data_IF_233859294289
#
_entry.id   IF_233859294289
#
_cell.length_a   1.000
_cell.length_b   1.000
_cell.length_c   1.000
_cell.angle_alpha   90.00
_cell.angle_beta   90.00
_cell.angle_gamma   90.00
#
_symmetry.space_group_name_H-M   'P 1'
#
loop_
_entity.id
_entity.type
_entity.pdbx_description
1 polymer ?
#
# COMPACT_ATOMS: atom_id res chain seq x y z
N UNK A 1 14.77 -15.82 -23.13
CA UNK A 1 13.32 -16.58 -22.91
C UNK A 1 13.74 -18.07 -22.92
N UNK A 2 14.49 -18.27 -24.09
CA UNK A 2 14.72 -19.49 -24.70
C UNK A 2 15.25 -20.93 -24.05
N UNK A 3 16.29 -20.54 -22.95
CA UNK A 3 16.46 -21.87 -21.96
C UNK A 3 15.85 -22.20 -21.40
N UNK A 4 14.70 -21.83 -20.76
CA UNK A 4 13.53 -22.87 -20.15
C UNK A 4 13.14 -23.72 -20.67
N UNK A 5 13.09 -23.45 -22.57
CA UNK A 5 12.29 -24.68 -23.16
C UNK A 5 12.93 -26.17 -23.34
N UNK A 6 14.94 -25.85 -22.77
CA UNK A 6 14.96 -27.00 -23.04
C UNK A 6 14.82 -28.56 -21.94
N UNK A 7 14.32 -28.17 -20.81
CA UNK A 7 13.61 -28.67 -20.06
C UNK A 7 12.25 -29.97 -20.65
N UNK A 8 11.96 -29.58 -21.67
CA UNK A 8 10.24 -29.86 -22.29
C UNK A 8 10.76 -30.98 -23.34
N UNK A 9 10.84 -32.15 -23.24
CA UNK A 9 11.07 -32.75 -25.00
C UNK A 9 10.30 -32.02 -26.10
N UNK A 10 8.85 -32.07 -25.61
CA UNK A 10 8.27 -31.13 -26.70
C UNK A 10 8.82 -29.57 -27.49
N UNK A 11 9.15 -28.79 -26.70
CA UNK A 11 9.48 -28.01 -26.96
C UNK A 11 11.09 -27.48 -27.39
N UNK A 12 12.03 -29.08 -27.10
CA UNK A 12 13.31 -28.76 -27.66
C UNK A 12 12.99 -28.66 -29.38
N UNK A 13 12.65 -29.34 -30.16
CA UNK A 13 13.12 -28.23 -31.45
C UNK A 13 12.66 -27.31 -32.17
N UNK A 14 11.21 -26.58 -31.50
CA UNK A 14 11.28 -25.35 -31.81
C UNK A 14 12.40 -24.10 -31.27
N UNK A 15 12.62 -24.48 -29.61
CA UNK A 15 13.35 -23.88 -29.23
C UNK A 15 15.26 -23.81 -29.57
N UNK A 16 15.68 -25.26 -30.40
CA UNK A 16 16.72 -25.51 -30.96
C UNK A 16 16.77 -24.82 -32.87
N UNK A 17 15.62 -24.33 -33.05
CA UNK A 17 15.80 -23.83 -34.03
C UNK A 17 15.71 -22.33 -34.15
N UNK A 18 15.38 -21.65 -33.32
CA UNK A 18 15.39 -20.47 -32.56
C UNK A 18 17.01 -19.81 -31.96
N UNK A 19 17.47 -21.11 -31.64
CA UNK A 19 19.09 -20.99 -30.97
C UNK A 19 19.84 -21.35 -32.31
N UNK A 20 19.29 -21.70 -33.10
CA UNK A 20 19.94 -22.22 -34.76
C UNK A 20 20.62 -21.30 -35.22
N UNK A 21 21.27 -20.02 -35.08
CA UNK A 21 21.22 -18.82 -35.50
C UNK A 21 21.70 -18.86 -37.31
N UNK A 22 22.60 -19.87 -37.36
CA UNK A 22 23.37 -19.77 -39.08
C UNK A 22 22.31 -21.05 -39.42
N UNK A 23 21.60 -21.72 -39.22
CA UNK A 23 20.74 -23.10 -39.61
C UNK A 23 21.60 -24.33 -40.38
N UNK A 24 22.75 -24.15 -39.85
CA UNK A 24 23.13 -25.39 -40.13
C UNK A 24 23.03 -27.13 -39.24
N UNK A 25 21.60 -26.67 -38.59
CA UNK A 25 20.96 -27.74 -37.83
C UNK A 25 22.00 -28.11 -36.27
N UNK A 26 23.16 -27.71 -35.77
CA UNK A 26 23.44 -27.58 -34.98
C UNK A 26 23.68 -26.32 -34.16
N UNK A 27 23.58 -26.40 -32.55
CA UNK A 27 23.25 -25.49 -31.68
C UNK A 27 25.42 -24.97 -31.40
N UNK A 28 26.03 -24.34 -31.58
CA UNK A 28 27.20 -24.55 -31.28
C UNK A 28 27.33 -23.53 -29.75
N UNK A 29 28.39 -23.47 -29.31
CA UNK A 29 28.53 -22.74 -28.06
C UNK A 29 28.21 -20.83 -27.81
N UNK A 30 28.60 -20.58 -29.34
CA UNK A 30 28.68 -18.87 -29.41
C UNK A 30 27.15 -19.14 -29.59
N UNK A 31 26.14 -19.85 -30.20
CA UNK A 31 24.21 -19.28 -30.66
C UNK A 31 24.20 -19.99 -28.85
N UNK A 32 24.38 -20.72 -28.37
CA UNK A 32 24.14 -20.99 -26.70
C UNK A 32 24.53 -19.64 -25.96
N UNK A 33 25.21 -19.38 -26.32
CA UNK A 33 26.01 -17.93 -25.15
C UNK A 33 24.96 -16.71 -25.54
N UNK A 34 24.88 -16.35 -27.22
CA UNK A 34 24.00 -15.31 -27.64
C UNK A 34 22.92 -15.20 -26.58
N UNK A 35 21.98 -16.56 -27.07
CA UNK A 35 20.55 -16.47 -26.78
C UNK A 35 20.67 -16.23 -25.13
N UNK A 36 21.86 -16.62 -24.45
CA UNK A 36 21.56 -16.38 -22.67
C UNK A 36 21.80 -14.78 -22.62
N UNK A 37 22.69 -14.34 -23.43
CA UNK A 37 23.22 -13.11 -23.78
C UNK A 37 21.81 -11.89 -23.51
N UNK A 38 21.33 -12.37 -25.04
CA UNK A 38 20.33 -11.91 -25.39
C UNK A 38 18.81 -11.81 -24.23
N UNK A 39 18.45 -13.15 -23.78
CA UNK A 39 17.50 -12.99 -22.58
C UNK A 39 17.88 -12.49 -21.26
N UNK A 40 19.35 -12.62 -21.25
CA UNK A 40 19.59 -11.08 -20.15
C UNK A 40 19.24 -10.32 -20.15
N UNK A 41 20.05 -9.36 -21.27
CA UNK A 41 19.91 -8.33 -21.66
C UNK A 41 18.29 -7.64 -21.88
N UNK A 42 17.14 -8.17 -22.44
CA UNK A 42 16.29 -8.56 -22.61
C UNK A 42 15.37 -8.04 -20.98
N UNK A 43 15.88 -8.87 -20.14
CA UNK A 43 15.21 -9.55 -18.55
C UNK A 43 16.11 -8.30 -17.83
N UNK A 44 17.26 -7.44 -17.83
CA UNK A 44 17.50 -6.04 -17.23
C UNK A 44 17.46 -5.04 -17.64
N UNK A 45 16.51 -5.02 -19.43
CA UNK A 45 15.60 -4.11 -19.88
C UNK A 45 14.51 -3.86 -19.16
N UNK A 46 13.79 -4.64 -19.12
CA UNK A 46 12.53 -4.39 -18.30
C UNK A 46 12.42 -4.36 -17.03
N UNK A 47 13.79 -5.06 -16.28
CA UNK A 47 13.38 -4.90 -14.85
C UNK A 47 14.32 -3.02 -14.83
N UNK A 48 14.93 -2.56 -15.76
CA UNK A 48 15.38 -0.84 -15.72
C UNK A 48 14.14 -0.14 -15.93
N UNK A 49 13.36 -0.86 -17.21
CA UNK A 49 12.02 0.26 -17.77
C UNK A 49 11.10 0.21 -16.08
N UNK A 50 11.09 -0.84 -15.58
CA UNK A 50 9.67 -0.72 -14.57
C UNK A 50 10.21 0.17 -13.22
N UNK A 51 11.91 -0.22 -12.57
CA UNK A 51 12.54 0.67 -11.75
C UNK A 51 12.15 2.22 -12.27
N UNK A 52 12.78 2.59 -13.45
CA UNK A 52 12.07 3.72 -14.13
C UNK A 52 11.45 4.65 -13.70
N UNK A 53 10.17 3.65 -14.41
CA UNK A 53 8.80 4.18 -14.01
C UNK A 53 8.46 4.45 -12.71
N UNK A 54 8.44 3.47 -11.99
CA UNK A 54 8.27 3.39 -10.48
C UNK A 54 9.21 4.53 -9.45
N UNK A 55 10.66 4.70 -9.87
CA UNK A 55 10.92 6.05 -9.64
C UNK A 55 10.57 7.08 -9.88
N UNK A 56 9.95 7.33 -11.26
CA UNK A 56 9.17 8.79 -11.35
C UNK A 56 7.92 8.61 -11.11
N UNK A 57 7.13 7.84 -10.53
CA UNK A 57 6.07 7.69 -10.52
C UNK A 57 6.36 8.41 -8.21
N UNK A 58 7.26 7.60 -7.62
CA UNK A 58 7.73 7.98 -6.42
C UNK A 58 8.19 9.49 -6.38
N UNK A 59 9.12 9.89 -7.22
CA UNK A 59 9.46 11.13 -7.10
C UNK A 59 8.54 12.47 -7.47
N UNK A 60 7.23 12.05 -8.22
CA UNK A 60 5.73 12.93 -8.17
C UNK A 60 5.31 12.77 -6.78
N UNK A 61 5.05 12.08 -6.89
CA UNK A 61 4.06 11.92 -5.10
C UNK A 61 5.14 12.76 -3.96
N UNK A 62 6.54 12.45 -4.23
CA UNK A 62 7.25 13.43 -3.47
C UNK A 62 7.14 14.71 -3.72
N UNK A 63 7.36 14.83 -4.54
CA UNK A 63 7.09 16.81 -5.48
C UNK A 63 5.84 17.43 -4.75
N UNK A 64 5.02 16.66 -5.13
CA UNK A 64 3.38 16.77 -4.81
C UNK A 64 3.06 16.92 -3.40
N UNK A 65 3.29 16.41 -2.47
CA UNK A 65 3.69 16.36 -1.09
C UNK A 65 4.71 17.46 -0.55
N UNK A 66 5.47 17.50 -0.45
CA UNK A 66 6.73 18.39 -0.25
C UNK A 66 6.11 19.68 -0.47
N UNK A 67 5.28 20.01 -2.05
CA UNK A 67 5.05 21.36 -2.35
C UNK A 67 3.78 21.64 -1.64
N UNK A 68 3.00 20.68 -1.04
CA UNK A 68 1.64 20.91 -0.21
C UNK A 68 1.98 21.27 1.21
N UNK A 69 2.98 20.90 1.79
CA UNK A 69 4.13 20.47 2.85
C UNK A 69 4.61 22.30 3.33
N UNK A 70 4.91 22.80 2.20
CA UNK A 70 6.02 23.77 2.35
C UNK A 70 4.61 25.10 1.95
N UNK A 71 3.66 24.91 1.70
CA UNK A 71 2.83 25.91 1.58
C UNK A 71 1.75 26.08 2.49
N UNK A 72 1.64 24.73 3.31
CA UNK A 72 0.70 24.58 4.44
C UNK A 72 2.10 25.38 5.29
N UNK A 73 3.20 25.09 5.54
CA UNK A 73 4.38 25.92 6.62
C UNK A 73 4.19 27.07 6.65
N UNK A 74 4.57 27.68 4.91
CA UNK A 74 4.13 28.88 4.64
C UNK A 74 2.76 29.76 4.63
N UNK A 75 1.83 28.87 4.82
CA UNK A 75 0.48 29.75 5.42
C UNK A 75 0.31 29.91 7.03
N UNK A 76 1.19 28.76 7.70
CA UNK A 76 1.43 28.96 8.98
C UNK A 76 2.16 29.85 9.33
N UNK A 77 3.25 30.39 8.88
CA UNK A 77 3.96 31.59 9.58
C UNK A 77 3.30 33.07 9.39
N UNK A 78 2.55 32.56 7.84
CA UNK A 78 1.64 34.15 7.64
C UNK A 78 0.68 34.51 8.78
N UNK A 79 0.31 33.60 9.27
CA UNK A 79 -0.93 33.32 10.50
C UNK A 79 -0.31 33.81 11.71
N UNK A 80 0.71 33.35 12.07
CA UNK A 80 1.54 33.76 13.22
C UNK A 80 2.10 35.26 13.62
N UNK A 81 2.21 35.95 11.99
CA UNK A 81 3.09 36.99 11.69
C UNK A 81 2.01 37.85 11.73
N UNK A 82 1.45 38.58 12.71
CA UNK A 82 0.34 39.27 12.38
C UNK A 82 0.59 40.61 12.02
N UNK A 83 1.58 41.12 12.08
CA UNK A 83 2.29 42.21 11.57
C UNK A 83 2.77 42.53 10.41
N UNK A 84 3.21 41.35 9.81
CA UNK A 84 3.93 41.03 8.60
C UNK A 84 5.27 41.57 8.72
N UNK A 85 6.22 41.66 9.84
CA UNK A 85 7.22 42.42 10.17
C UNK A 85 8.71 41.07 9.69
N UNK A 86 7.84 39.84 8.93
CA UNK A 86 8.95 38.77 8.61
C UNK A 86 9.40 37.69 10.04
N UNK A 87 9.54 38.38 10.70
CA UNK A 87 9.55 37.38 12.38
C UNK A 87 8.10 37.27 13.23
N UNK A 88 8.83 35.99 13.76
CA UNK A 88 7.98 35.30 15.03
C UNK A 88 8.16 36.15 16.60
N UNK A 89 7.55 37.12 17.22
CA UNK A 89 8.03 36.99 18.62
C UNK A 89 7.12 35.73 19.02
N UNK A 90 7.54 35.79 20.21
CA UNK A 90 7.02 34.77 21.48
C UNK A 90 5.58 34.94 21.76
N UNK A 91 5.19 36.52 21.45
CA UNK A 91 4.13 37.51 21.85
C UNK A 91 2.85 36.59 20.64
N UNK A 92 2.80 36.79 19.45
CA UNK A 92 2.28 36.55 18.16
C UNK A 92 2.31 34.59 18.21
N UNK A 93 3.30 33.95 18.40
CA UNK A 93 3.36 32.79 19.00
C UNK A 93 2.42 32.28 19.62
N UNK A 94 2.45 32.63 20.95
CA UNK A 94 1.54 32.52 22.18
C UNK A 94 -0.16 32.86 21.77
N UNK A 95 0.06 34.01 21.58
CA UNK A 95 -1.36 34.65 20.61
C UNK A 95 -2.06 33.49 19.65
N UNK A 96 -1.24 33.32 18.27
CA UNK A 96 -1.93 32.31 17.31
C UNK A 96 -1.76 30.89 18.15
N UNK A 97 -1.07 30.16 19.07
CA UNK A 97 -1.75 28.87 19.79
C UNK A 97 -2.94 28.66 20.32
N UNK A 98 -3.12 30.25 20.59
CA UNK A 98 -4.43 29.87 21.74
C UNK A 98 -5.57 30.22 21.01
N UNK A 99 -6.20 30.72 19.65
CA UNK A 99 -6.36 31.46 18.95
C UNK A 99 -6.63 30.97 17.00
N UNK A 100 -5.83 30.03 17.05
CA UNK A 100 -5.94 29.86 15.75
C UNK A 100 -5.66 28.19 15.41
N UNK A 101 -6.73 27.48 15.03
CA UNK A 101 -6.57 26.70 14.74
C UNK A 101 -5.91 25.55 14.12
N UNK A 102 -5.55 26.52 12.97
CA UNK A 102 -5.27 25.96 11.97
C UNK A 102 -3.71 26.57 11.74
N UNK A 103 -2.82 26.92 12.83
CA UNK A 103 -1.43 27.02 13.25
C UNK A 103 -1.29 25.77 14.23
N UNK A 104 -2.13 25.77 15.03
CA UNK A 104 -2.35 24.45 15.87
C UNK A 104 -2.14 22.91 15.62
N UNK A 105 -3.18 22.97 14.32
CA UNK A 105 -2.94 21.78 13.54
C UNK A 105 -2.00 21.55 12.75
N UNK A 106 -1.25 22.56 11.95
CA UNK A 106 -0.12 22.31 11.43
C UNK A 106 1.12 21.92 12.05
N UNK A 107 1.14 22.80 13.53
CA UNK A 107 2.41 22.79 14.85
C UNK A 107 2.15 21.34 14.85
N UNK A 108 1.05 20.77 15.03
CA UNK A 108 1.47 18.80 16.06
C UNK A 108 1.42 18.02 14.82
N UNK A 109 1.42 18.30 13.52
CA UNK A 109 1.19 17.37 12.44
C UNK A 109 2.85 17.56 11.82
N UNK A 110 3.44 18.48 12.05
CA UNK A 110 4.79 19.06 11.06
C UNK A 110 5.62 18.42 11.27
N UNK A 111 6.12 17.65 11.76
CA UNK A 111 6.84 16.07 12.13
C UNK A 111 8.38 16.71 12.78
N UNK A 112 8.54 18.20 12.92
CA UNK A 112 9.32 19.17 13.42
C UNK A 112 9.30 18.75 15.27
N UNK A 113 10.38 18.60 16.22
CA UNK A 113 9.64 18.79 17.65
C UNK A 113 9.78 19.89 18.38
N UNK A 114 10.71 20.71 17.42
CA UNK A 114 10.83 22.07 18.35
C UNK A 114 9.39 22.90 18.07
N UNK A 115 8.81 22.67 16.54
CA UNK A 115 7.79 23.41 16.74
C UNK A 115 6.00 22.79 17.12
N UNK A 116 6.49 21.58 17.43
CA UNK A 116 5.65 21.24 18.51
C UNK A 116 5.41 21.46 19.39
N UNK A 117 7.12 22.16 20.63
CA UNK A 117 6.79 22.50 21.30
C UNK A 117 6.74 23.86 21.69
N UNK A 118 6.40 24.34 20.40
CA UNK A 118 6.03 25.70 20.79
C UNK A 118 4.31 25.84 21.83
N UNK A 119 3.63 24.55 21.00
CA UNK A 119 1.94 24.39 22.16
C UNK A 119 2.46 23.90 23.41
N UNK A 120 3.45 24.14 24.01
CA UNK A 120 3.89 23.69 25.03
C UNK A 120 4.37 25.02 26.21
N UNK A 121 3.65 25.79 27.35
CA UNK A 121 3.94 26.66 28.03
C UNK A 121 5.07 26.79 28.51
N UNK A 122 5.38 25.23 29.12
CA UNK A 122 6.87 24.44 29.78
C UNK A 122 7.92 24.66 28.66
N UNK A 123 7.68 24.00 27.94
CA UNK A 123 8.86 23.42 26.57
C UNK A 123 8.59 25.46 25.53
N UNK A 124 7.66 26.35 25.59
CA UNK A 124 8.35 27.24 24.38
C UNK A 124 9.46 28.09 24.98
N UNK A 125 10.10 28.29 25.82
CA UNK A 125 11.38 28.98 25.54
C UNK A 125 12.17 28.38 24.93
N UNK A 126 12.13 27.23 25.54
CA UNK A 126 13.41 26.14 24.89
C UNK A 126 13.39 25.96 23.56
N UNK A 127 12.28 26.16 23.21
CA UNK A 127 11.84 25.75 22.04
C UNK A 127 12.22 26.84 20.82
N UNK A 128 11.62 28.19 21.38
CA UNK A 128 12.59 29.35 20.78
C UNK A 128 13.28 29.68 20.54
N UNK A 129 14.29 29.15 21.28
CA UNK A 129 16.27 29.13 21.47
C UNK A 129 16.17 28.24 20.91
N UNK A 130 16.50 27.49 20.21
CA UNK A 130 16.55 26.27 19.48
C UNK A 130 16.00 26.62 18.02
N UNK A 131 14.82 27.11 18.23
CA UNK A 131 14.97 27.79 16.35
C UNK A 131 15.05 28.82 16.51
N UNK A 132 15.51 29.97 17.28
CA UNK A 132 16.14 31.31 16.63
C UNK A 132 17.69 31.17 17.11
N UNK A 133 17.89 30.41 15.84
CA UNK A 133 20.11 30.29 15.67
C UNK A 133 20.57 31.38 15.37
N UNK A 134 20.03 32.60 15.24
CA UNK A 134 20.78 33.76 15.22
C UNK A 134 21.00 34.77 17.02
N UNK A 135 20.18 33.88 17.46
CA UNK A 135 20.36 34.55 18.77
C UNK A 135 19.53 36.20 18.99
N UNK A 136 18.49 36.35 17.92
CA UNK A 136 18.21 38.00 17.93
C UNK A 136 16.75 38.03 18.69
N UNK A 137 16.19 36.87 19.20
CA UNK A 137 15.47 36.68 20.41
C UNK A 137 13.64 36.58 19.37
N UNK A 138 13.71 36.45 17.81
CA UNK A 138 12.64 36.11 16.92
C UNK A 138 13.15 35.19 16.54
N UNK A 139 12.04 34.50 15.57
CA UNK A 139 12.21 33.26 15.01
C UNK A 139 12.05 33.95 13.29
N UNK A 140 12.75 34.10 12.77
CA UNK A 140 12.67 34.78 11.29
C UNK A 140 12.38 33.37 10.48
N UNK A 141 11.64 34.12 8.68
CA UNK A 141 11.26 32.99 7.44
C UNK A 141 12.46 31.98 7.12
N UNK A 142 13.87 32.32 7.19
CA UNK A 142 15.03 31.50 7.11
C UNK A 142 14.47 30.25 8.56
N UNK A 143 15.22 30.85 9.96
CA UNK A 143 14.76 29.68 10.51
C UNK A 143 13.59 28.96 10.87
N UNK A 144 12.70 29.71 10.45
CA UNK A 144 11.41 28.46 10.42
C UNK A 144 11.21 27.98 8.96
N UNK A 145 11.74 28.21 7.90
CA UNK A 145 12.20 27.01 6.55
C UNK A 145 12.86 26.13 6.94
N UNK A 146 14.10 26.55 7.66
CA UNK A 146 15.18 25.32 8.32
C UNK A 146 14.69 24.25 9.04
N UNK A 147 13.73 24.74 9.81
CA UNK A 147 13.00 23.57 10.99
C UNK A 147 12.26 23.06 10.24
N UNK A 148 11.36 23.89 9.16
CA UNK A 148 10.46 22.73 8.50
C UNK A 148 11.26 21.87 7.75
N UNK A 149 12.34 22.03 7.11
CA UNK A 149 13.15 21.10 6.00
C UNK A 149 13.70 20.23 6.68
N UNK A 150 13.98 20.02 7.87
CA UNK A 150 14.65 19.37 8.95
C UNK A 150 13.28 18.14 9.11
N UNK A 151 12.02 18.58 9.56
CA UNK A 151 10.66 17.95 9.83
C UNK A 151 10.36 17.14 8.79
N UNK A 152 10.76 17.49 7.25
CA UNK A 152 10.35 17.26 5.97
C UNK A 152 11.21 16.30 5.57
N UNK A 153 12.79 16.31 5.92
CA UNK A 153 13.88 15.50 5.55
C UNK A 153 13.44 13.77 6.17
N UNK A 154 13.20 13.99 7.47
CA UNK A 154 13.26 13.22 8.64
C UNK A 154 11.74 12.54 8.02
N UNK A 155 10.79 12.96 7.94
CA UNK A 155 9.20 12.38 7.28
C UNK A 155 9.59 11.95 5.83
N UNK A 156 10.22 12.55 4.92
CA UNK A 156 10.61 11.07 3.60
C UNK A 156 11.74 10.26 3.75
N UNK A 157 12.38 10.50 4.28
CA UNK A 157 13.38 9.54 5.28
C UNK A 157 12.35 8.23 5.44
N UNK A 158 11.93 8.26 6.42
CA UNK A 158 10.58 7.48 6.92
C UNK A 158 9.72 6.86 5.84
N UNK A 159 9.24 7.66 5.03
CA UNK A 159 8.47 7.58 3.69
C UNK A 159 9.25 6.81 2.64
N UNK A 160 10.12 6.96 2.70
CA UNK A 160 11.18 5.91 1.95
C UNK A 160 11.61 4.21 2.34
N UNK A 161 12.00 4.65 3.57
CA UNK A 161 11.61 3.05 4.23
C UNK A 161 10.92 2.05 3.81
N UNK A 162 9.21 2.89 4.50
CA UNK A 162 8.03 2.19 4.67
C UNK A 162 8.03 1.80 3.38
N UNK A 163 8.00 2.78 2.07
CA UNK A 163 7.75 2.30 0.95
C UNK A 163 8.58 1.32 0.41
N UNK A 164 9.90 1.47 0.46
CA UNK A 164 10.89 0.13 0.14
C UNK A 164 11.03 -0.74 0.59
N UNK A 165 10.51 -1.51 1.99
CA UNK A 165 9.81 -2.16 2.74
C UNK A 165 8.54 -3.12 1.92
N UNK A 166 7.53 -2.05 1.51
CA UNK A 166 6.53 -2.08 0.77
C UNK A 166 6.77 -2.77 -0.38
N UNK A 167 7.31 -2.37 -1.09
CA UNK A 167 7.53 -2.76 -2.68
C UNK A 167 8.23 -3.90 -2.53
N UNK A 168 9.23 -4.63 -1.44
CA UNK A 168 10.22 -5.51 -1.53
C UNK A 168 8.88 -7.03 -0.80
N UNK A 169 8.42 -6.77 -0.73
CA UNK A 169 7.15 -7.22 0.01
C UNK A 169 6.21 -7.73 -1.54
N UNK A 170 5.37 -7.02 -1.59
CA UNK A 170 4.70 -6.98 -2.84
C UNK A 170 5.27 -7.44 -4.24
N UNK A 171 6.72 -7.20 -4.62
CA UNK A 171 7.72 -8.04 -5.34
C UNK A 171 7.79 -9.29 -4.84
N UNK A 172 7.84 -9.75 -4.28
CA UNK A 172 8.00 -11.07 -3.30
C UNK A 172 6.44 -12.41 -3.72
N UNK A 173 5.26 -11.13 -3.24
CA UNK A 173 4.10 -11.99 -3.51
C UNK A 173 3.73 -12.08 -5.03
N UNK A 174 4.11 -11.09 -5.90
CA UNK A 174 3.93 -10.89 -7.07
C UNK A 174 4.94 -11.69 -7.84
N UNK A 175 5.94 -12.85 -7.44
CA UNK A 175 6.70 -13.31 -7.85
C UNK A 175 6.28 -14.61 -7.80
N UNK A 176 5.61 -15.16 -6.47
CA UNK A 176 5.17 -16.09 -6.26
C UNK A 176 4.04 -16.46 -7.05
N UNK A 177 3.11 -15.31 -7.13
CA UNK A 177 1.71 -15.68 -7.81
C UNK A 177 1.58 -15.20 -9.26
N UNK A 178 3.29 -14.78 -9.91
CA UNK A 178 3.42 -15.87 -10.99
C UNK A 178 3.75 -16.58 -11.66
N UNK A 179 4.84 -17.15 -10.39
CA UNK A 179 4.98 -19.00 -10.82
C UNK A 179 4.11 -19.80 -10.51
N UNK A 180 3.03 -19.54 -9.17
CA UNK A 180 1.72 -20.43 -9.74
C UNK A 180 1.24 -20.26 -10.79
N UNK A 181 0.62 -19.13 -11.21
CA UNK A 181 0.10 -18.94 -12.88
C UNK A 181 0.36 -19.74 -13.75
N UNK A 182 1.83 -18.78 -14.19
CA UNK A 182 2.52 -20.14 -15.07
C UNK A 182 2.91 -21.51 -15.04
N UNK A 183 2.85 -22.30 -13.89
CA UNK A 183 2.44 -23.17 -13.88
C UNK A 183 1.30 -24.38 -14.16
N UNK A 184 0.53 -23.49 -13.58
CA UNK A 184 -0.89 -23.85 -13.86
C UNK A 184 -1.42 -23.68 -15.35
N UNK A 185 -0.67 -22.56 -16.07
CA UNK A 185 -1.33 -22.32 -17.52
C UNK A 185 0.06 -23.80 -18.58
N UNK A 186 0.45 -23.88 -17.68
CA UNK A 186 1.94 -25.19 -18.29
C UNK A 186 0.91 -26.28 -18.38
N UNK A 187 0.27 -26.75 -17.43
CA UNK A 187 -0.42 -27.85 -16.95
C UNK A 187 -1.26 -27.78 -17.83
N UNK A 188 -2.17 -26.87 -18.05
CA UNK A 188 -3.45 -26.81 -18.85
C UNK A 188 -3.03 -26.65 -20.25
N UNK A 189 -1.81 -26.56 -20.64
CA UNK A 189 -1.33 -26.49 -22.15
C UNK A 189 -0.89 -28.19 -22.65
N UNK A 190 -0.24 -28.87 -21.16
CA UNK A 190 -0.27 -30.49 -21.38
C UNK A 190 -1.35 -31.32 -21.35
N UNK A 191 -2.14 -30.84 -20.84
CA UNK A 191 -3.57 -31.41 -20.69
C UNK A 191 -4.43 -31.37 -22.15
N UNK A 192 -4.40 -29.99 -22.86
CA UNK A 192 -4.77 -30.20 -23.61
C UNK A 192 -4.23 -31.15 -24.86
N UNK A 193 -2.44 -31.41 -25.02
CA UNK A 193 -1.63 -31.82 -25.96
C UNK A 193 -2.10 -33.11 -25.31
N UNK A 194 -2.46 -34.15 -25.81
CA UNK A 194 -2.58 -35.46 -25.36
C UNK A 194 -1.78 -35.85 -25.98
N UNK A 195 -1.19 -36.10 -27.02
CA UNK A 195 -0.36 -36.36 -28.42
C UNK A 195 0.45 -35.78 -27.79
N UNK A 196 0.90 -35.10 -27.29
CA UNK A 196 2.33 -34.16 -26.61
C UNK A 196 3.18 -34.03 -28.10
N UNK A 197 2.60 -33.58 -29.31
CA UNK A 197 3.18 -32.91 -30.10
C UNK A 197 3.65 -31.56 -30.02
N UNK A 198 3.63 -31.19 -28.88
CA UNK A 198 3.79 -29.50 -28.89
C UNK A 198 2.76 -27.94 -29.72
N UNK A 199 1.93 -29.03 -30.18
CA UNK A 199 1.48 -27.82 -30.50
C UNK A 199 -0.56 -28.42 -30.30
N UNK A 200 -1.06 -27.52 -30.63
CA UNK A 200 -2.92 -27.47 -29.94
C UNK A 200 -3.30 -27.48 -31.61
N UNK A 201 -4.19 -28.60 -31.60
CA UNK A 201 -4.99 -28.46 -32.96
C UNK A 201 -6.36 -28.28 -32.51
N UNK A 202 -7.38 -27.81 -32.94
CA UNK A 202 -8.45 -27.11 -33.13
C UNK A 202 -9.40 -28.16 -32.69
N UNK A 203 -9.06 -29.53 -32.93
CA UNK A 203 -10.15 -30.70 -32.32
C UNK A 203 -9.26 -30.59 -30.54
N UNK A 204 -8.06 -31.07 -30.59
CA UNK A 204 -7.92 -30.82 -29.09
C UNK A 204 -8.17 -29.98 -27.72
N UNK A 205 -8.09 -28.73 -28.42
CA UNK A 205 -9.12 -27.28 -27.69
C UNK A 205 -10.17 -27.54 -27.48
N UNK A 206 -11.06 -28.18 -28.64
CA UNK A 206 -12.45 -28.58 -28.72
C UNK A 206 -12.93 -29.61 -27.63
N UNK A 207 -12.06 -30.51 -27.40
CA UNK A 207 -12.01 -32.00 -26.92
C UNK A 207 -12.01 -31.29 -25.51
N UNK A 208 -10.99 -30.80 -24.99
CA UNK A 208 -10.70 -30.33 -23.62
C UNK A 208 -11.89 -29.65 -23.34
N UNK A 209 -12.07 -28.62 -24.04
CA UNK A 209 -13.13 -26.97 -23.37
C UNK A 209 -14.15 -28.09 -23.06
N UNK A 210 -14.46 -29.23 -23.62
CA UNK A 210 -16.37 -29.94 -23.22
C UNK A 210 -16.09 -30.74 -22.02
N UNK A 211 -14.49 -31.44 -21.80
CA UNK A 211 -14.85 -32.24 -21.58
C UNK A 211 -13.95 -32.04 -19.88
N UNK A 212 -13.34 -31.21 -19.48
CA UNK A 212 -12.26 -31.21 -18.71
C UNK A 212 -12.17 -29.74 -17.91
N UNK A 213 -12.85 -29.78 -16.76
CA UNK A 213 -12.99 -28.77 -15.92
C UNK A 213 -12.21 -28.25 -15.20
N UNK A 214 -10.97 -28.56 -15.11
CA UNK A 214 -9.66 -27.80 -14.55
C UNK A 214 -9.11 -26.56 -16.27
N UNK A 215 -9.15 -27.18 -17.15
CA UNK A 215 -9.29 -26.71 -18.49
C UNK A 215 -10.28 -25.37 -18.77
N UNK A 216 -11.10 -25.31 -18.69
CA UNK A 216 -12.61 -24.85 -18.76
C UNK A 216 -12.29 -24.20 -17.50
N UNK A 217 -11.86 -24.35 -15.96
CA UNK A 217 -11.59 -23.29 -14.89
C UNK A 217 -10.47 -22.02 -15.60
N UNK A 218 -9.11 -23.04 -15.57
CA UNK A 218 -8.16 -21.71 -15.75
C UNK A 218 -8.66 -20.89 -17.20
N UNK A 219 -8.99 -21.70 -18.25
CA UNK A 219 -9.66 -20.44 -19.55
C UNK A 219 -10.71 -18.87 -19.31
N UNK A 220 -11.40 -19.86 -18.01
CA UNK A 220 -12.31 -18.40 -17.50
C UNK A 220 -11.60 -17.46 -17.19
N UNK A 221 -10.53 -18.05 -15.57
CA UNK A 221 -9.91 -17.19 -14.62
C UNK A 221 -8.55 -16.70 -15.19
N UNK A 222 -8.09 -16.67 -16.46
CA UNK A 222 -6.95 -16.48 -16.97
C UNK A 222 -6.57 -15.02 -17.10
N UNK A 223 -7.57 -14.52 -17.66
CA UNK A 223 -7.70 -12.95 -17.94
C UNK A 223 -7.72 -12.94 -19.35
N UNK A 224 -7.01 -13.56 -20.26
CA UNK A 224 -6.58 -13.42 -21.36
C UNK A 224 -8.18 -13.69 -22.18
N UNK A 225 -9.14 -12.40 -22.94
CA UNK A 225 -9.96 -12.83 -24.14
C UNK A 225 -10.19 -13.60 -24.91
N UNK A 226 -9.07 -13.80 -25.80
CA UNK A 226 -8.59 -15.09 -26.47
C UNK A 226 -8.61 -16.45 -25.81
N UNK A 227 -8.32 -16.36 -24.98
CA UNK A 227 -8.39 -17.56 -24.48
C UNK A 227 -9.75 -18.10 -23.47
N UNK A 228 -10.09 -16.66 -23.04
CA UNK A 228 -11.72 -17.12 -22.73
C UNK A 228 -12.45 -17.26 -24.13
N UNK A 229 -12.30 -17.08 -25.17
CA UNK A 229 -12.95 -17.08 -26.31
C UNK A 229 -13.01 -18.40 -26.61
N UNK A 230 -12.23 -19.03 -26.63
CA UNK A 230 -11.91 -20.82 -26.68
C UNK A 230 -13.17 -21.64 -25.84
N UNK A 231 -13.68 -21.17 -25.40
CA UNK A 231 -14.77 -21.40 -24.63
C UNK A 231 -15.97 -20.54 -25.07
N UNK A 232 -16.21 -20.56 -26.39
CA UNK A 232 -17.53 -19.66 -26.72
C UNK A 232 -17.37 -19.86 -28.38
N UNK A 233 -18.13 -21.19 -28.37
CA UNK A 233 -17.76 -21.34 -29.86
C UNK A 233 -18.05 -20.88 -31.25
N UNK A 234 -19.18 -19.53 -30.81
CA UNK A 234 -19.20 -18.70 -31.86
C UNK A 234 -17.66 -17.86 -32.32
N UNK A 235 -17.22 -17.75 -30.55
CA UNK A 235 -15.75 -16.82 -30.64
C UNK A 235 -14.45 -17.70 -30.96
N UNK A 236 -14.86 -19.24 -31.01
CA UNK A 236 -13.54 -20.06 -31.23
C UNK A 236 -12.92 -19.87 -32.37
N UNK A 237 -13.23 -19.74 -33.51
CA UNK A 237 -12.64 -19.45 -35.21
C UNK A 237 -11.65 -18.18 -34.91
N UNK A 238 -12.34 -16.71 -34.27
CA UNK A 238 -11.68 -15.99 -34.17
C UNK A 238 -10.64 -15.55 -32.76
N UNK A 239 -10.95 -16.21 -31.75
CA UNK A 239 -9.62 -16.95 -30.64
C UNK A 239 -8.86 -17.38 -31.05
N UNK A 240 -8.64 -18.45 -31.90
CA UNK A 240 -7.96 -19.83 -32.61
C UNK A 240 -6.83 -18.66 -34.05
N UNK A 241 -7.44 -18.10 -34.74
CA UNK A 241 -7.16 -16.73 -36.06
C UNK A 241 -6.14 -15.66 -34.81
N UNK A 242 -6.32 -15.36 -33.78
CA UNK A 242 -5.80 -14.41 -32.83
C UNK A 242 -4.48 -14.69 -31.68
N UNK A 243 -4.66 -16.27 -31.80
CA UNK A 243 -3.26 -16.94 -31.23
C UNK A 243 -2.91 -17.44 -32.08
N UNK A 244 -2.74 -18.32 -33.04
CA UNK A 244 -2.28 -18.35 -34.15
C UNK A 244 -1.47 -17.37 -34.92
N UNK A 245 -0.45 -16.59 -34.60
CA UNK A 245 0.22 -15.78 -35.28
C UNK A 245 1.21 -15.88 -36.21
N UNK A 246 1.53 -17.09 -36.16
CA UNK A 246 2.44 -17.42 -37.42
C UNK A 246 1.36 -18.25 -38.83
N UNK A 247 0.22 -18.58 -38.50
CA UNK A 247 -0.56 -18.83 -39.20
C UNK A 247 -0.25 -20.22 -39.83
N UNK A 248 0.25 -21.28 -38.51
CA UNK A 248 0.38 -22.81 -38.83
C UNK A 248 -0.70 -23.04 -38.77
N UNK A 249 -2.35 -22.70 -38.50
CA UNK A 249 -2.72 -23.10 -38.34
C UNK A 249 -3.32 -24.48 -36.82
N UNK A 250 -2.45 -23.73 -35.94
CA UNK A 250 -2.13 -24.95 -34.80
C UNK A 250 -1.78 -23.81 -33.95
N UNK A 251 -1.89 -24.15 -32.30
CA UNK A 251 -1.24 -22.96 -31.70
C UNK A 251 0.02 -23.76 -30.77
N UNK A 252 1.08 -23.48 -31.40
CA UNK A 252 2.28 -23.48 -30.43
C UNK A 252 2.56 -23.20 -28.48
N UNK A 253 3.21 -23.77 -28.61
CA UNK A 253 3.94 -23.36 -26.55
C UNK A 253 3.54 -21.52 -26.69
N UNK A 254 5.04 -21.24 -27.86
CA UNK A 254 5.17 -20.22 -27.39
C UNK A 254 3.76 -19.05 -27.30
N UNK A 255 3.07 -19.26 -28.87
CA UNK A 255 1.76 -18.30 -28.69
C UNK A 255 0.87 -18.56 -27.82
N UNK A 256 0.74 -19.65 -27.41
CA UNK A 256 0.15 -19.29 -25.68
C UNK A 256 0.60 -19.16 -24.82
N UNK A 257 1.83 -19.37 -24.10
CA UNK A 257 2.65 -18.33 -23.83
C UNK A 257 2.40 -16.73 -23.65
N UNK A 258 2.56 -16.33 -24.93
CA UNK A 258 2.50 -15.25 -25.12
C UNK A 258 1.17 -14.47 -24.75
N UNK A 259 0.31 -15.07 -24.84
CA UNK A 259 -0.99 -15.23 -24.93
C UNK A 259 -1.35 -15.49 -22.83
N UNK A 260 -0.46 -15.58 -22.30
CA UNK A 260 -0.68 -16.04 -20.90
C UNK A 260 0.07 -14.96 -20.14
N UNK A 261 0.80 -14.47 -21.13
CA UNK A 261 2.27 -13.27 -20.37
C UNK A 261 1.37 -12.08 -20.30
N UNK A 262 0.74 -11.80 -21.66
CA UNK A 262 -0.57 -10.97 -21.68
C UNK A 262 -1.11 -10.96 -20.65
N UNK A 263 -1.94 -11.81 -20.07
CA UNK A 263 -3.16 -12.19 -18.92
C UNK A 263 -2.42 -12.17 -17.75
N UNK A 264 -0.92 -12.39 -17.71
CA UNK A 264 -0.46 -11.90 -16.44
C UNK A 264 -0.05 -10.85 -15.93
N UNK A 265 0.32 -10.11 -16.84
CA UNK A 265 0.71 -8.63 -16.88
C UNK A 265 -0.39 -7.73 -16.38
N UNK A 266 -1.68 -7.80 -17.12
CA UNK A 266 -3.15 -7.52 -17.08
C UNK A 266 -3.67 -7.83 -15.21
N UNK A 267 -3.13 -8.92 -14.55
CA UNK A 267 -3.10 -9.59 -13.43
C UNK A 267 -2.40 -8.49 -12.65
N UNK A 268 -1.23 -8.92 -12.77
CA UNK A 268 -0.40 -7.63 -11.68
C UNK A 268 -0.62 -6.81 -11.82
N UNK A 269 -1.14 -5.75 -12.93
CA UNK A 269 -1.50 -4.09 -13.29
C UNK A 269 -2.89 -4.38 -12.50
N UNK A 270 -3.86 -5.13 -12.31
CA UNK A 270 -5.16 -5.28 -11.30
C UNK A 270 -4.89 -5.27 -10.17
N UNK A 271 -4.02 -6.01 -9.60
CA UNK A 271 -3.68 -6.21 -8.10
C UNK A 271 -2.55 -5.34 -7.65
N UNK A 272 -2.31 -4.53 -8.38
CA UNK A 272 -1.04 -3.34 -7.60
C UNK A 272 -2.25 -2.03 -7.50
N UNK A 273 -3.14 -1.74 -8.51
CA UNK A 273 -4.49 -0.63 -8.50
C UNK A 273 -5.50 -1.33 -7.23
N UNK A 274 -5.73 -2.56 -6.91
CA UNK A 274 -6.40 -2.53 -6.16
C UNK A 274 -5.47 -3.05 -4.61
N UNK A 275 -4.05 -3.09 -4.38
CA UNK A 275 -3.78 -3.25 -3.35
C UNK A 275 -3.17 -1.31 -2.84
N UNK A 276 -3.08 -0.58 -4.34
CA UNK A 276 -2.64 1.17 -3.78
C UNK A 276 -3.90 1.78 -2.99
N UNK A 277 -5.12 1.04 -4.13
CA UNK A 277 -6.71 1.64 -3.37
C UNK A 277 -6.65 1.17 -2.02
N UNK A 278 -6.70 0.11 -1.86
CA UNK A 278 -6.75 -0.33 -0.39
C UNK A 278 -5.60 -0.10 0.74
N UNK A 279 -4.80 0.22 0.30
CA UNK A 279 -3.64 0.90 1.08
C UNK A 279 -3.90 2.19 1.27
N UNK A 280 -4.55 3.17 0.11
CA UNK A 280 -4.75 4.49 0.41
C UNK A 280 -5.89 4.60 1.36
N UNK A 281 -6.95 3.70 1.06
CA UNK A 281 -8.32 3.55 2.00
C UNK A 281 -8.49 3.61 2.96
N UNK A 282 -7.37 2.25 3.70
CA UNK A 282 -7.16 2.31 4.98
C UNK A 282 -6.19 2.89 5.70
N UNK A 283 -4.98 4.48 4.97
CA UNK A 283 -4.27 5.17 5.31
C UNK A 283 -4.95 6.16 6.12
N UNK A 284 -6.13 6.83 4.98
CA UNK A 284 -7.32 7.48 5.59
C UNK A 284 -8.09 7.65 6.84
N UNK A 285 -8.49 6.12 6.38
CA UNK A 285 -9.42 5.75 8.40
C UNK A 285 -8.39 5.56 9.55
N UNK A 286 -7.01 5.30 9.11
CA UNK A 286 -6.37 4.99 10.74
C UNK A 286 -6.08 6.41 10.67
N UNK A 287 -5.94 7.42 9.71
CA UNK A 287 -5.37 8.79 10.34
C UNK A 287 -6.50 9.43 10.59
N UNK A 288 -8.08 9.47 9.85
CA UNK A 288 -8.79 10.19 10.47
C UNK A 288 -9.24 9.52 11.94
N UNK A 289 -8.77 8.03 12.28
CA UNK A 289 -9.45 7.95 13.71
C UNK A 289 -8.00 8.37 14.36
N UNK A 290 -6.83 8.24 13.79
CA UNK A 290 -5.63 8.51 14.86
C UNK A 290 -6.21 10.12 15.21
N UNK A 291 -6.45 10.87 14.13
CA UNK A 291 -6.72 12.47 14.55
C UNK A 291 -7.45 12.86 15.67
N UNK A 292 -9.05 11.71 15.73
CA UNK A 292 -9.86 12.05 16.34
C UNK A 292 -9.61 11.24 17.81
N UNK A 293 -8.53 10.18 18.00
CA UNK A 293 -8.37 9.70 19.03
C UNK A 293 -7.45 10.86 19.90
N UNK A 294 -6.97 11.43 19.40
CA UNK A 294 -5.52 12.37 19.62
C UNK A 294 -6.22 13.72 19.99
N UNK A 295 -7.60 14.00 19.06
CA UNK A 295 -8.37 15.15 19.48
C UNK A 295 -8.87 14.96 20.83
N UNK A 296 -9.50 14.03 21.42
CA UNK A 296 -10.34 13.18 22.63
C UNK A 296 -9.58 13.67 23.38
N UNK A 297 -8.40 12.93 23.26
CA UNK A 297 -7.45 12.89 24.80
C UNK A 297 -6.80 14.10 24.71
N UNK A 298 -6.42 14.80 23.93
CA UNK A 298 -6.39 16.73 24.75
C UNK A 298 -7.67 17.13 25.13
N UNK A 299 -8.97 16.54 24.55
CA UNK A 299 -9.39 17.58 25.14
C UNK A 299 -9.67 16.97 26.80
N UNK A 300 -9.41 15.93 27.10
CA UNK A 300 -9.32 15.20 28.33
C UNK A 300 -8.50 15.71 28.82
N UNK A 301 -7.25 16.21 28.53
CA UNK A 301 -6.30 16.77 28.82
C UNK A 301 -7.13 18.26 29.82
N UNK A 302 -6.95 18.89 28.68
CA UNK A 302 -7.50 20.65 29.11
C UNK A 302 -8.65 20.38 29.98
N UNK A 303 -9.56 19.44 29.95
CA UNK A 303 -10.50 19.15 30.82
C UNK A 303 -9.94 19.00 32.46
N UNK A 304 -9.09 18.08 32.70
CA UNK A 304 -8.31 18.08 33.70
C UNK A 304 -7.11 19.46 33.96
N UNK A 305 -6.50 20.53 33.03
CA UNK A 305 -5.44 21.24 33.88
C UNK A 305 -6.58 22.21 33.44
N UNK A 306 -7.26 22.77 34.71
CA UNK A 306 -8.22 23.59 35.50
C UNK A 306 -7.69 25.11 35.23
N UNK A 307 -6.58 24.88 35.87
CA UNK A 307 -5.21 26.38 35.56
C UNK A 307 -4.35 26.60 34.36
N UNK A 308 -4.44 26.07 33.33
CA UNK A 308 -4.12 25.84 31.76
C UNK A 308 -2.37 26.16 32.54
N UNK A 309 -2.05 25.62 33.60
CA UNK A 309 -0.40 25.73 33.81
C UNK A 309 0.38 24.85 32.49
N UNK A 310 -0.37 23.98 31.76
CA UNK A 310 0.10 22.94 30.67
C UNK A 310 0.64 21.22 31.73
N UNK A 311 0.15 21.55 33.04
CA UNK A 311 0.75 20.26 33.50
C UNK A 311 -0.39 19.28 34.53
N UNK A 312 -0.76 18.69 34.74
CA UNK A 312 -1.58 18.05 35.88
C UNK A 312 -1.02 17.62 36.78
N UNK A 313 -1.46 18.41 37.70
CA UNK A 313 -1.34 17.77 39.13
C UNK A 313 -2.42 16.65 39.41
N UNK A 314 -1.94 15.88 40.33
CA UNK A 314 -2.37 15.10 41.36
C UNK A 314 -3.71 15.14 41.53
N UNK A 315 -4.08 16.53 42.29
CA UNK A 315 -4.93 17.42 42.62
C UNK A 315 -6.28 17.21 41.51
N UNK A 316 -5.54 17.81 40.63
CA UNK A 316 -6.29 18.06 39.02
C UNK A 316 -7.55 16.75 39.13
N UNK A 317 -5.96 15.88 38.37
CA UNK A 317 -6.03 14.45 38.16
C UNK A 317 -7.27 13.72 39.38
N UNK A 318 -7.50 13.78 40.51
CA UNK A 318 -8.20 13.35 41.29
C UNK A 318 -9.41 13.79 41.51
N UNK A 319 -9.49 15.28 41.41
CA UNK A 319 -11.03 15.86 41.41
C UNK A 319 -11.58 15.65 39.88
N UNK A 320 -10.90 15.88 38.72
CA UNK A 320 -11.39 15.31 37.29
C UNK A 320 -11.75 13.85 37.17
N UNK A 321 -11.35 12.84 37.99
CA UNK A 321 -11.63 11.75 37.77
C UNK A 321 -12.96 11.20 38.66
N UNK A 322 -13.20 12.46 39.61
CA UNK A 322 -14.37 12.10 40.20
C UNK A 322 -15.21 12.54 40.17
N UNK A 323 -15.72 13.71 39.37
CA UNK A 323 -16.62 15.04 38.92
C UNK A 323 -16.77 14.76 37.43
N UNK A 324 -15.75 14.48 36.65
CA UNK A 324 -16.24 14.57 35.20
C UNK A 324 -16.29 13.16 34.56
N UNK A 325 -17.40 13.07 33.46
CA UNK A 325 -17.69 11.90 33.43
C UNK A 325 -17.01 11.42 31.83
N UNK A 326 -17.38 13.07 30.83
CA UNK A 326 -16.39 12.47 29.82
C UNK A 326 -14.61 12.10 30.06
N UNK A 327 -14.40 12.52 31.17
CA UNK A 327 -12.30 12.42 31.59
C UNK A 327 -12.84 10.89 31.97
N UNK A 328 -14.15 10.57 32.68
CA UNK A 328 -13.75 9.11 33.17
C UNK A 328 -13.88 7.80 31.86
N UNK A 329 -15.24 8.59 30.99
CA UNK A 329 -15.34 7.58 29.86
C UNK A 329 -14.02 7.68 29.01
N UNK A 330 -13.53 8.78 28.57
CA UNK A 330 -12.23 8.62 27.97
C UNK A 330 -11.74 7.52 29.04
N UNK A 331 -10.84 7.58 29.84
CA UNK A 331 -9.80 7.29 30.35
C UNK A 331 -10.18 5.77 30.74
N UNK A 332 -11.56 5.44 30.82
CA UNK A 332 -11.54 4.03 30.80
C UNK A 332 -11.44 3.24 29.24
N UNK A 333 -12.02 4.11 28.06
CA UNK A 333 -11.29 3.77 26.95
C UNK A 333 -10.22 3.98 26.37
N UNK A 334 -9.11 4.69 26.69
CA UNK A 334 -7.98 4.83 25.92
C UNK A 334 -7.22 3.90 25.68
N UNK A 335 -7.40 2.47 25.84
CA UNK A 335 -6.36 1.14 25.99
C UNK A 335 -5.24 1.75 26.65
N UNK A 336 -4.66 2.64 27.18
CA UNK A 336 -3.36 2.59 28.09
C UNK A 336 -3.75 2.22 29.86
N UNK A 337 -2.82 1.25 30.11
CA UNK A 337 -3.23 1.01 31.36
C UNK A 337 -2.87 1.35 32.86
N UNK A 338 -1.89 2.24 32.29
CA UNK A 338 -1.74 3.18 33.67
C UNK A 338 -2.50 4.40 33.73
N UNK A 339 -3.13 4.92 32.43
CA UNK A 339 -4.39 6.21 31.91
C UNK A 339 -5.77 5.27 33.00
N UNK A 340 -6.39 4.26 32.84
CA UNK A 340 -7.31 3.52 32.84
C UNK A 340 -7.19 3.42 34.50
N UNK A 341 -5.52 3.31 35.33
CA UNK A 341 -5.40 3.15 36.46
C UNK A 341 -5.74 4.34 37.09
N UNK A 342 -5.63 5.85 36.74
CA UNK A 342 -6.20 6.56 37.55
C UNK A 342 -7.78 6.68 37.71
N UNK A 343 -8.18 5.90 37.16
CA UNK A 343 -9.34 5.67 37.97
C UNK A 343 -9.58 4.80 39.04
N UNK A 344 -8.56 4.27 39.74
CA UNK A 344 -8.55 3.06 40.54
C UNK A 344 -7.53 3.32 41.43
N UNK A 345 -8.71 4.22 42.60
CA UNK A 345 -7.74 4.65 43.96
C UNK A 345 -6.41 4.03 44.35
N UNK A 346 -6.70 2.71 44.61
CA UNK A 346 -5.39 1.52 45.02
C UNK A 346 -4.00 1.64 44.01
N UNK A 347 -4.08 1.88 42.91
CA UNK A 347 -3.09 2.45 41.80
C UNK A 347 -2.68 3.56 41.53
N UNK A 348 -3.56 4.47 41.51
CA UNK A 348 -3.20 6.18 41.35
C UNK A 348 -2.36 6.28 41.83
N UNK A 349 -1.49 6.19 42.80
CA UNK A 349 0.23 6.74 42.77
C UNK A 349 1.08 5.87 41.93
N UNK A 350 1.06 4.93 41.62
CA UNK A 350 1.99 3.76 40.61
C UNK A 350 1.65 4.20 39.49
N UNK A 351 0.48 4.60 39.16
CA UNK A 351 0.50 4.93 37.75
C UNK A 351 0.77 6.19 37.28
N UNK A 352 0.58 7.23 38.49
CA UNK A 352 1.39 8.51 38.26
C UNK A 352 2.83 8.40 38.33
N UNK A 353 3.38 7.89 39.04
CA UNK A 353 4.84 7.71 39.23
C UNK A 353 4.89 6.81 37.77
N UNK A 354 4.53 6.07 37.41
CA UNK A 354 4.87 5.27 35.57
C UNK A 354 4.30 6.03 34.34
N UNK A 355 3.83 7.09 34.50
CA UNK A 355 3.41 8.53 33.52
C UNK A 355 4.07 9.07 33.41
N UNK A 356 4.52 10.03 35.06
CA UNK A 356 5.78 11.09 34.94
C UNK A 356 7.19 10.71 34.36
N UNK A 357 7.83 10.48 33.80
CA UNK A 357 8.82 9.83 33.17
C UNK A 357 10.10 10.86 33.38
N UNK A 358 9.80 12.36 33.45
CA UNK A 358 10.87 13.17 33.75
C UNK A 358 11.10 13.48 35.35
N UNK A 359 10.04 13.08 35.92
CA UNK A 359 10.23 12.88 37.59
C UNK A 359 10.20 14.02 38.34
N UNK A 360 9.38 15.02 37.72
CA UNK A 360 9.19 16.15 38.09
C UNK A 360 7.73 16.60 39.43
N UNK A 361 6.96 15.51 39.05
CA UNK A 361 5.87 15.13 39.99
C UNK A 361 4.95 15.74 39.69
N UNK A 362 4.63 16.04 38.30
CA UNK A 362 3.63 16.29 37.65
C UNK A 362 3.40 15.91 36.04
N UNK A 363 2.05 15.47 35.66
CA UNK A 363 1.91 15.35 34.58
C UNK A 363 1.92 16.07 33.24
N UNK A 364 2.86 16.18 32.48
CA UNK A 364 3.08 17.28 31.47
C UNK A 364 2.13 16.60 29.73
N UNK A 365 2.20 17.77 29.54
CA UNK A 365 1.45 16.85 27.60
C UNK A 365 1.93 15.50 27.24
N UNK A 366 3.22 15.86 27.06
CA UNK A 366 4.60 15.15 26.74
C UNK A 366 4.33 13.78 26.74
N UNK A 367 4.02 13.51 28.39
CA UNK A 367 3.99 12.76 29.33
C UNK A 367 2.28 11.85 28.96
N UNK A 368 1.83 12.56 28.61
CA UNK A 368 0.44 12.45 28.72
C UNK A 368 0.37 11.79 27.34
N UNK A 369 0.75 12.19 26.03
CA UNK A 369 0.60 11.94 24.48
C UNK A 369 1.45 10.76 24.16
N UNK A 370 2.65 10.73 25.06
CA UNK A 370 3.34 9.40 24.93
C UNK A 370 2.63 8.63 25.33
N UNK A 371 1.56 8.28 26.65
CA UNK A 371 1.11 7.35 27.00
C UNK A 371 -0.50 7.00 26.05
N UNK A 372 -0.39 8.21 25.62
CA UNK A 372 -2.14 8.03 24.31
C UNK A 372 -1.27 7.14 23.09
N UNK A 373 -0.48 7.28 22.43
CA UNK A 373 0.79 6.85 21.39
C UNK A 373 0.83 5.46 21.69
N UNK A 374 1.04 4.90 22.76
CA UNK A 374 1.22 3.45 23.74
C UNK A 374 -0.01 2.67 23.59
N UNK A 375 -1.10 3.55 23.87
CA UNK A 375 -2.60 2.83 24.05
C UNK A 375 -3.04 2.95 22.41
N UNK A 376 -2.83 3.85 21.84
CA UNK A 376 -3.47 3.89 20.43
C UNK A 376 -3.06 2.87 18.96
N UNK A 377 -1.24 3.08 19.85
CA UNK A 377 -0.59 1.70 18.86
C UNK A 377 -1.33 0.43 18.76
N UNK A 378 -1.58 0.05 19.97
CA UNK A 378 -2.60 -1.27 19.95
C UNK A 378 -4.03 -1.05 19.22
N UNK A 379 -4.56 -0.47 19.43
CA UNK A 379 -5.60 0.23 18.47
C UNK A 379 -5.94 0.19 17.49
N UNK A 380 -4.58 0.90 16.86
CA UNK A 380 -4.35 0.50 15.12
C UNK A 380 -4.01 -0.23 14.85
N UNK A 381 -3.27 -1.50 15.77
CA UNK A 381 -2.95 -2.90 15.63
C UNK A 381 -4.27 -3.66 14.91
N UNK A 382 -5.05 -3.40 15.59
CA UNK A 382 -6.27 -4.25 16.09
C UNK A 382 -7.38 -3.87 14.67
N UNK A 383 -7.36 -2.32 14.30
CA UNK A 383 -8.11 -2.16 13.71
C UNK A 383 -7.53 -2.84 11.91
N UNK A 384 -5.83 -2.76 11.64
CA UNK A 384 -5.54 -3.13 10.97
C UNK A 384 -5.59 -4.79 10.50
N UNK A 385 -5.57 -5.35 11.88
CA UNK A 385 -6.11 -6.85 11.81
C UNK A 385 -7.22 -7.09 11.43
N UNK A 386 -8.25 -6.07 11.65
CA UNK A 386 -9.87 -6.42 11.14
C UNK A 386 -9.64 -5.87 9.91
N UNK A 387 -9.33 -4.78 9.11
CA UNK A 387 -9.24 -4.67 8.02
C UNK A 387 -8.69 -6.00 7.01
N UNK A 388 -7.59 -6.41 7.48
CA UNK A 388 -7.31 -7.65 6.88
C UNK A 388 -7.55 -9.13 6.54
N UNK A 389 -8.77 -9.02 7.74
CA UNK A 389 -9.62 -10.38 7.73
C UNK A 389 -10.87 -9.63 6.72
N UNK A 390 -11.43 -8.28 6.88
CA UNK A 390 -12.60 -7.97 6.00
C UNK A 390 -12.06 -7.87 4.32
N UNK A 391 -10.83 -8.00 4.17
CA UNK A 391 -10.46 -8.00 3.14
C UNK A 391 -10.19 -9.24 2.08
N UNK A 392 -9.66 -10.41 2.70
CA UNK A 392 -9.67 -11.40 2.84
C UNK A 392 -11.08 -12.10 2.50
N UNK A 393 -11.92 -11.68 3.35
CA UNK A 393 -13.26 -12.11 2.97
C UNK A 393 -13.74 -11.61 1.68
N UNK A 394 -13.79 -10.44 1.54
CA UNK A 394 -13.64 -9.86 0.41
C UNK A 394 -13.27 -10.52 -0.64
N UNK A 395 -12.12 -10.86 -0.66
CA UNK A 395 -11.39 -11.23 -1.92
C UNK A 395 -12.25 -12.79 -2.24
N UNK A 396 -12.30 -13.51 -1.19
CA UNK A 396 -13.08 -14.75 -0.87
C UNK A 396 -14.76 -14.72 -2.08
N UNK A 397 -15.28 -13.82 -1.33
CA UNK A 397 -16.55 -13.66 -1.96
C UNK A 397 -16.73 -13.19 -3.01
N UNK A 398 -16.06 -11.97 -3.98
CA UNK A 398 -15.78 -11.77 -5.12
C UNK A 398 -15.36 -13.36 -5.83
N UNK A 399 -14.13 -13.84 -5.17
CA UNK A 399 -14.02 -15.05 -6.04
C UNK A 399 -15.02 -16.12 -5.92
N UNK A 400 -15.83 -16.63 -5.35
CA UNK A 400 -16.80 -17.34 -5.74
C UNK A 400 -18.19 -16.79 -6.13
N UNK A 401 -18.60 -15.46 -6.16
CA UNK A 401 -19.59 -14.70 -6.98
C UNK A 401 -19.11 -15.21 -8.82
N UNK A 402 -17.72 -14.56 -8.88
CA UNK A 402 -17.52 -14.55 -10.31
C UNK A 402 -17.83 -16.01 -10.90
N UNK A 403 -17.28 -17.19 -10.17
CA UNK A 403 -16.91 -18.42 -10.76
C UNK A 403 -18.41 -19.57 -10.86
N UNK A 404 -19.59 -18.75 -9.68
CA UNK A 404 -20.82 -18.49 -9.94
C UNK A 404 -21.34 -18.14 -10.91
N UNK A 405 -21.22 -16.71 -11.35
CA UNK A 405 -22.01 -16.07 -12.34
C UNK A 405 -21.68 -16.86 -13.56
N UNK A 406 -19.99 -16.64 -14.28
CA UNK A 406 -19.33 -17.18 -15.10
C UNK A 406 -20.57 -19.00 -15.95
N UNK A 407 -20.94 -19.51 -14.25
CA UNK A 407 -21.02 -20.69 -14.53
C UNK A 407 -22.31 -20.78 -15.00
N UNK A 408 -23.42 -19.89 -14.13
CA UNK A 408 -24.66 -19.61 -14.57
C UNK A 408 -24.89 -19.07 -16.15
N UNK A 409 -23.89 -18.07 -16.66
CA UNK A 409 -24.13 -17.64 -17.80
C UNK A 409 -23.68 -18.94 -18.86
N UNK A 410 -22.91 -19.92 -18.88
CA UNK A 410 -22.82 -20.89 -19.73
C UNK A 410 -24.04 -21.80 -19.09
N UNK A 411 -24.81 -21.82 -18.16
CA UNK A 411 -25.67 -22.64 -18.62
C UNK A 411 -26.57 -22.52 -19.40
N UNK A 412 -27.02 -21.12 -19.25
CA UNK A 412 -27.97 -20.22 -20.49
C UNK A 412 -27.64 -20.20 -21.22
N UNK A 413 -26.27 -20.09 -21.91
CA UNK A 413 -25.71 -20.22 -23.76
C UNK A 413 -26.34 -21.67 -23.90
N UNK A 414 -26.04 -22.53 -23.10
CA UNK A 414 -25.59 -24.02 -23.55
C UNK A 414 -27.28 -24.56 -23.97
N UNK A 415 -28.50 -23.88 -23.02
CA UNK A 415 -29.84 -24.54 -22.62
C UNK A 415 -30.19 -23.19 -24.18
N UNK A 416 -29.91 -22.25 -24.67
CA UNK A 416 -30.34 -21.20 -25.99
C UNK A 416 -29.40 -21.90 -26.86
N UNK A 417 -28.41 -22.33 -26.90
CA UNK A 417 -27.61 -23.12 -28.44
C UNK A 417 -28.21 -24.13 -28.19
N UNK A 418 -29.02 -24.61 -28.85
CA UNK A 418 -30.24 -26.05 -29.07
C UNK A 418 -29.58 -27.10 -30.00
N UNK A 419 -28.24 -26.73 -30.84
CA UNK A 419 -27.88 -27.27 -31.70
C UNK A 419 -26.69 -27.57 -31.69
N UNK A 420 -25.74 -26.95 -30.41
CA UNK A 420 -24.65 -26.79 -29.91
C UNK A 420 -23.78 -26.40 -31.04
N UNK A 421 -24.27 -25.63 -31.95
CA UNK A 421 -23.42 -24.71 -32.99
C UNK A 421 -22.25 -23.82 -32.18
N UNK A 422 -22.69 -23.27 -31.13
CA UNK A 422 -22.01 -22.58 -30.22
C UNK A 422 -22.34 -21.22 -30.64
N UNK A 423 -23.21 -21.02 -31.40
CA UNK A 423 -24.56 -19.58 -32.08
C UNK A 423 -25.45 -19.35 -31.34
N UNK A 424 -26.19 -18.28 -31.16
CA UNK A 424 -27.49 -18.37 -30.85
C UNK A 424 -28.00 -17.72 -32.29
N UNK A 425 -28.69 -18.50 -33.01
CA UNK A 425 -29.62 -17.60 -34.68
C UNK A 425 -31.08 -17.21 -33.90
#
# INVERSE_FOLDING_TARGET
KNLQYLLIPARLESALATLDTDRDGHIDMVEWEEAIETALANKLADRAAKRELEAARAAKEIEEFSNEFLNAARKCFDLIDVDCSGTLTKVEIVEAVQTNETVVSFLRTCGEPNLQFLLQPKRLERALKVLDTSNDGEVDVDEWEEAINRGLAKRLEQMSEERARAARAAAAEDEEFSAEFLTMARAVFDMIDKDQSGTLTKKEIVDAVANDKEVITFLNDCGNPNLQYLLVPARLEAALEALDTDRSGEIDAMEWEAAIETALKAKLEQRRVEREQAQSANRAEIEAFTAEFLNAARECFLMIDKDNSGTLTKTEIVHSVSSDKSVKDFLQNCGEPNLQFLLVPARLEASLDALDTSKDGELDMDEWEEAIKRGLAKRVSQLQDEQERRAKAAAAENAAFSAEFLGAARRVFAMIDVDNSGTLT
#
